data_IF_584188634288
#
_entry.id   IF_584188634288
#
_cell.length_a   1.000
_cell.length_b   1.000
_cell.length_c   1.000
_cell.angle_alpha   90.00
_cell.angle_beta   90.00
_cell.angle_gamma   90.00
#
_symmetry.space_group_name_H-M   'P 1'
#
loop_
_entity.id
_entity.type
_entity.pdbx_description
1 polymer ?
#
# COMPACT_ATOMS: atom_id res chain seq x y z
N UNK A 1 8.68 -30.63 -28.45
CA UNK A 1 7.95 -31.64 -28.75
C UNK A 1 6.94 -30.80 -27.67
N UNK A 2 6.36 -29.45 -27.82
CA UNK A 2 5.29 -28.93 -27.18
C UNK A 2 4.08 -29.62 -26.73
N UNK A 3 3.39 -29.96 -25.39
CA UNK A 3 2.26 -30.25 -25.60
C UNK A 3 0.94 -29.35 -26.01
N UNK A 4 0.16 -30.31 -27.06
CA UNK A 4 -0.99 -29.68 -27.51
C UNK A 4 -1.90 -29.41 -26.75
N UNK A 5 -2.23 -27.82 -26.02
CA UNK A 5 -3.30 -27.09 -25.92
C UNK A 5 -2.82 -26.43 -24.58
N UNK A 6 -1.90 -26.18 -24.43
CA UNK A 6 -1.94 -25.17 -23.54
C UNK A 6 -1.59 -23.68 -23.95
N UNK A 7 -2.86 -22.88 -23.77
CA UNK A 7 -2.72 -21.28 -24.27
C UNK A 7 -1.57 -20.83 -23.73
N UNK A 8 -0.84 -19.91 -24.93
CA UNK A 8 0.60 -19.03 -24.62
C UNK A 8 0.16 -18.12 -23.82
N UNK A 9 1.56 -18.00 -23.36
CA UNK A 9 1.44 -16.83 -22.05
C UNK A 9 0.39 -15.50 -22.51
N UNK A 10 1.29 -15.24 -23.80
CA UNK A 10 0.43 -13.33 -24.83
C UNK A 10 -1.16 -13.63 -24.59
N UNK A 11 -1.54 -15.28 -25.03
CA UNK A 11 -3.05 -15.48 -25.70
C UNK A 11 -3.69 -15.09 -23.79
N UNK A 12 -3.12 -15.72 -23.22
CA UNK A 12 -3.64 -15.54 -21.74
C UNK A 12 -3.48 -13.90 -21.03
N UNK A 13 -2.81 -13.56 -21.38
CA UNK A 13 -2.85 -12.27 -20.90
C UNK A 13 -3.50 -11.69 -21.61
N UNK A 14 -3.25 -11.39 -23.00
CA UNK A 14 -4.77 -10.60 -24.38
C UNK A 14 -6.15 -10.70 -23.68
N UNK A 15 -6.67 -12.32 -23.36
CA UNK A 15 -7.28 -12.25 -22.83
C UNK A 15 -8.08 -12.01 -21.77
N UNK A 16 -7.48 -11.84 -20.63
CA UNK A 16 -7.77 -11.29 -19.28
C UNK A 16 -7.54 -9.78 -19.73
N UNK A 17 -7.13 -8.82 -20.70
CA UNK A 17 -7.09 -7.48 -20.45
C UNK A 17 -8.44 -7.40 -21.63
N UNK A 18 -8.75 -7.91 -22.25
CA UNK A 18 -9.94 -8.07 -23.06
C UNK A 18 -11.14 -8.27 -22.03
N UNK A 19 -11.33 -9.59 -20.95
CA UNK A 19 -12.23 -9.28 -20.10
C UNK A 19 -12.22 -8.32 -18.98
N UNK A 20 -10.91 -7.52 -18.66
CA UNK A 20 -10.95 -5.96 -17.86
C UNK A 20 -11.92 -5.03 -18.50
N UNK A 21 -11.28 -4.75 -20.04
CA UNK A 21 -12.48 -3.71 -21.14
C UNK A 21 -13.42 -4.09 -20.92
N UNK A 22 -13.78 -5.75 -21.10
CA UNK A 22 -15.69 -5.68 -20.62
C UNK A 22 -15.87 -5.42 -19.07
N UNK A 23 -15.38 -5.40 -18.39
CA UNK A 23 -15.86 -5.00 -17.03
C UNK A 23 -16.03 -3.99 -16.92
N UNK A 24 -14.80 -3.11 -17.16
CA UNK A 24 -15.16 -1.22 -17.12
C UNK A 24 -15.88 -0.92 -17.97
N UNK A 25 -16.75 -1.36 -19.42
CA UNK A 25 -17.71 -1.10 -20.16
C UNK A 25 -19.23 -1.67 -19.29
N UNK A 26 -19.14 -1.89 -17.88
CA UNK A 26 -20.50 -2.36 -16.74
C UNK A 26 -20.91 -3.25 -17.52
N UNK A 27 -20.42 -3.99 -17.97
CA UNK A 27 -21.41 -5.55 -18.95
C UNK A 27 -21.03 -6.44 -18.77
N UNK A 28 -20.41 -7.04 -18.25
CA UNK A 28 -19.78 -8.55 -17.89
C UNK A 28 -20.04 -9.07 -16.30
N UNK A 29 -20.09 -10.60 -17.04
CA UNK A 29 -19.93 -11.10 -15.29
C UNK A 29 -18.76 -11.52 -14.86
N UNK A 30 -18.82 -11.96 -14.03
CA UNK A 30 -17.51 -12.36 -13.54
C UNK A 30 -16.49 -12.60 -14.38
N UNK A 31 -14.76 -12.20 -13.95
CA UNK A 31 -14.45 -13.40 -15.13
C UNK A 31 -14.07 -14.51 -14.60
N UNK A 32 -13.94 -15.32 -15.44
CA UNK A 32 -13.92 -16.81 -15.72
C UNK A 32 -13.05 -17.39 -14.62
N UNK A 33 -13.58 -17.87 -13.80
CA UNK A 33 -12.46 -19.05 -12.70
C UNK A 33 -11.24 -19.73 -13.45
N UNK A 34 -11.36 -20.15 -13.94
CA UNK A 34 -10.30 -20.79 -15.23
C UNK A 34 -9.60 -19.69 -15.54
N UNK A 35 -10.08 -18.36 -16.24
CA UNK A 35 -9.06 -17.34 -16.33
C UNK A 35 -8.02 -16.91 -15.35
N UNK A 36 -8.37 -16.56 -14.37
CA UNK A 36 -7.74 -16.80 -12.71
C UNK A 36 -6.91 -17.58 -12.55
N UNK A 37 -7.36 -19.12 -12.30
CA UNK A 37 -6.41 -20.32 -12.41
C UNK A 37 -5.74 -20.02 -12.81
N UNK A 38 -5.37 -20.13 -14.05
CA UNK A 38 -4.60 -19.87 -15.39
C UNK A 38 -3.36 -18.81 -15.46
N UNK A 39 -3.83 -17.49 -14.76
CA UNK A 39 -2.82 -16.46 -14.37
C UNK A 39 -2.01 -16.82 -13.25
N UNK A 40 -2.60 -17.44 -12.00
CA UNK A 40 -2.52 -17.74 -10.97
C UNK A 40 -1.07 -18.61 -11.59
N UNK A 41 -0.69 -19.51 -11.82
CA UNK A 41 -0.47 -20.59 -12.51
C UNK A 41 1.18 -19.85 -13.33
N UNK A 42 0.49 -19.00 -13.98
CA UNK A 42 1.87 -18.07 -14.88
C UNK A 42 2.70 -17.09 -13.75
N UNK A 43 1.54 -16.76 -12.87
CA UNK A 43 2.69 -15.93 -12.46
C UNK A 43 3.27 -16.27 -11.04
N UNK A 44 2.95 -18.01 -10.80
CA UNK A 44 3.43 -18.50 -9.84
C UNK A 44 4.83 -19.35 -10.62
N UNK A 45 4.70 -19.40 -12.18
CA UNK A 45 5.88 -20.46 -12.19
C UNK A 45 6.66 -18.95 -13.02
N UNK A 46 6.45 -17.74 -13.24
CA UNK A 46 7.29 -16.54 -13.17
C UNK A 46 6.92 -14.99 -12.71
N UNK A 47 7.27 -14.92 -11.15
CA UNK A 47 6.70 -13.93 -10.36
C UNK A 47 7.08 -12.29 -10.96
N UNK A 48 8.17 -12.47 -11.72
CA UNK A 48 8.43 -11.08 -12.42
C UNK A 48 7.89 -10.62 -13.49
N UNK A 49 6.86 -11.59 -13.98
CA UNK A 49 6.04 -10.47 -15.31
C UNK A 49 5.22 -10.21 -15.20
N UNK A 50 5.66 -8.67 -14.97
CA UNK A 50 5.21 -7.81 -14.82
C UNK A 50 3.55 -7.47 -14.86
N UNK A 51 3.11 -7.54 -16.30
CA UNK A 51 1.91 -7.57 -17.03
C UNK A 51 1.45 -8.46 -16.61
N UNK A 52 1.29 -10.11 -16.82
CA UNK A 52 0.46 -11.18 -15.87
C UNK A 52 0.03 -10.62 -14.40
N UNK A 53 1.07 -10.05 -13.67
CA UNK A 53 0.61 -9.69 -12.57
C UNK A 53 -0.26 -8.51 -12.16
N UNK A 54 0.09 -7.63 -13.03
CA UNK A 54 -0.63 -6.54 -13.01
C UNK A 54 -2.04 -6.86 -13.32
N UNK A 55 -2.57 -7.63 -14.40
CA UNK A 55 -3.72 -7.85 -14.95
C UNK A 55 -4.40 -8.82 -13.96
N UNK A 56 -3.74 -9.63 -13.50
CA UNK A 56 -4.38 -10.34 -12.29
C UNK A 56 -4.21 -10.11 -11.29
N UNK A 57 -3.94 -8.54 -10.77
CA UNK A 57 -4.68 -7.65 -9.76
C UNK A 57 -5.64 -6.92 -9.97
N UNK A 58 -5.56 -6.48 -10.76
CA UNK A 58 -6.88 -5.67 -11.64
C UNK A 58 -8.29 -7.04 -11.78
N UNK A 59 -7.99 -8.35 -11.98
CA UNK A 59 -8.83 -9.18 -11.47
C UNK A 59 -8.99 -9.74 -9.72
N UNK A 60 -8.81 -9.87 -9.21
CA UNK A 60 -8.55 -9.85 -8.34
C UNK A 60 -9.41 -8.24 -7.82
N UNK A 61 -9.02 -7.22 -7.85
CA UNK A 61 -9.83 -5.81 -7.79
C UNK A 61 -11.47 -5.75 -8.07
N UNK A 62 -11.32 -6.41 -8.90
CA UNK A 62 -12.45 -6.23 -10.11
C UNK A 62 -13.72 -7.21 -9.33
N UNK A 63 -12.59 -8.51 -8.38
CA UNK A 63 -13.83 -9.38 -7.96
C UNK A 63 -14.21 -8.85 -6.09
N UNK A 64 -13.50 -8.22 -6.04
CA UNK A 64 -13.26 -7.83 -4.40
C UNK A 64 -14.71 -6.38 -4.03
N UNK A 65 -14.88 -5.67 -5.11
CA UNK A 65 -15.81 -4.72 -5.49
C UNK A 65 -16.60 -4.58 -5.48
N UNK A 66 -16.58 -6.39 -5.75
CA UNK A 66 -18.33 -6.75 -6.50
C UNK A 66 -18.84 -7.59 -4.83
N UNK A 67 -18.25 -8.67 -4.51
CA UNK A 67 -17.94 -9.69 -3.75
C UNK A 67 -17.66 -9.65 -2.24
N UNK A 68 -17.00 -8.37 -2.61
CA UNK A 68 -16.44 -8.00 -0.89
C UNK A 68 -15.43 -9.17 -0.17
N UNK A 69 -14.76 -9.70 -1.04
CA UNK A 69 -14.52 -10.93 -0.52
C UNK A 69 -12.69 -10.29 0.21
N UNK A 70 -12.58 -10.53 0.94
CA UNK A 70 -10.82 -10.14 2.06
C UNK A 70 -9.51 -10.49 1.08
N UNK A 71 -9.74 -11.99 0.58
CA UNK A 71 -8.80 -12.74 0.19
C UNK A 71 -8.65 -11.61 -1.13
N UNK A 72 -9.42 -11.46 -2.02
CA UNK A 72 -9.44 -10.91 -3.66
C UNK A 72 -8.71 -9.58 -3.36
N UNK A 73 -9.11 -9.05 -2.09
CA UNK A 73 -8.54 -7.35 -1.58
C UNK A 73 -7.00 -7.89 -1.57
N UNK A 74 -6.70 -8.51 -0.65
CA UNK A 74 -5.06 -9.11 -0.22
C UNK A 74 -4.47 -9.45 -1.92
N UNK A 75 -5.14 -10.30 -2.34
CA UNK A 75 -3.79 -10.74 -3.80
C UNK A 75 -4.09 -9.12 -4.78
N UNK A 76 -4.79 -8.61 -4.59
CA UNK A 76 -4.82 -7.49 -5.76
C UNK A 76 -3.68 -6.63 -5.00
N UNK A 77 -4.09 -6.08 -3.97
CA UNK A 77 -2.89 -5.81 -3.26
C UNK A 77 -1.59 -5.96 -3.21
N UNK A 78 -1.26 -7.00 -2.86
CA UNK A 78 -0.21 -7.90 -3.15
C UNK A 78 0.64 -8.04 -4.86
N UNK A 79 -0.33 -7.92 -5.20
CA UNK A 79 0.43 -7.89 -7.10
C UNK A 79 0.24 -6.65 -7.66
N UNK A 80 -0.29 -5.42 -6.96
CA UNK A 80 -0.64 -3.89 -7.47
C UNK A 80 0.44 -2.71 -6.62
N UNK A 81 0.88 -3.30 -5.41
CA UNK A 81 1.47 -2.27 -4.29
C UNK A 81 2.73 -2.20 -4.97
N UNK A 82 3.74 -3.37 -6.06
CA UNK A 82 4.89 -2.71 -5.92
C UNK A 82 4.85 -1.61 -7.81
N UNK A 83 3.80 -1.39 -7.62
CA UNK A 83 3.28 0.12 -8.77
C UNK A 83 2.81 1.03 -7.98
N UNK A 84 2.98 1.19 -6.64
CA UNK A 84 2.30 2.62 -6.15
C UNK A 84 3.66 3.95 -5.61
N UNK A 85 4.17 3.85 -6.47
CA UNK A 85 4.79 5.26 -7.19
C UNK A 85 4.68 6.20 -7.82
N UNK A 86 4.85 7.86 -7.99
CA UNK A 86 3.65 8.96 -8.61
C UNK A 86 3.79 8.61 -10.10
N UNK A 87 5.36 7.40 -10.51
CA UNK A 87 4.83 7.92 -12.22
C UNK A 87 3.94 6.58 -12.74
N UNK A 88 3.74 5.59 -11.85
CA UNK A 88 3.05 4.12 -12.44
C UNK A 88 1.66 4.56 -11.54
N UNK A 89 1.15 5.42 -10.88
CA UNK A 89 -0.29 5.17 -10.48
C UNK A 89 -1.10 4.86 -11.55
N UNK A 90 -0.78 5.50 -12.49
CA UNK A 90 -2.00 5.23 -13.54
C UNK A 90 -2.38 3.53 -14.06
N UNK A 91 -1.30 2.65 -12.75
CA UNK A 91 -1.68 1.50 -13.04
C UNK A 91 -2.68 0.74 -12.11
N UNK A 92 -2.80 1.44 -11.18
CA UNK A 92 -3.54 1.08 -10.08
C UNK A 92 -5.14 1.98 -9.76
N UNK A 93 -5.82 1.18 -9.67
CA UNK A 93 -7.73 1.99 -9.81
C UNK A 93 -7.19 2.60 -8.25
N UNK A 94 -8.35 3.84 -8.29
CA UNK A 94 -8.36 4.78 -7.42
C UNK A 94 -8.65 3.60 -6.16
N UNK A 95 -9.74 3.52 -6.41
CA UNK A 95 -9.94 3.01 -4.97
C UNK A 95 -8.75 1.71 -4.22
N UNK A 96 -7.88 1.47 -5.09
CA UNK A 96 -7.31 0.40 -4.24
C UNK A 96 -5.84 1.05 -3.63
N UNK A 97 -5.58 2.00 -4.13
CA UNK A 97 -4.42 3.07 -3.89
C UNK A 97 -4.32 3.34 -2.24
N UNK A 98 -5.93 3.69 -1.80
CA UNK A 98 -5.95 4.26 -0.38
C UNK A 98 -5.65 2.50 0.45
N UNK A 99 -5.96 1.30 0.30
CA UNK A 99 -6.34 0.41 0.80
C UNK A 99 -4.51 -0.12 0.48
N UNK A 100 -3.69 -0.10 -0.54
CA UNK A 100 -2.31 -0.21 -0.56
C UNK A 100 -1.65 0.77 0.81
N UNK A 101 -2.25 2.00 0.22
CA UNK A 101 -1.69 2.93 1.30
C UNK A 101 -1.24 2.45 3.21
N UNK A 102 -3.16 1.99 3.30
CA UNK A 102 -3.39 1.21 4.72
C UNK A 102 -2.04 0.24 4.83
N UNK A 103 -1.96 -0.73 3.94
CA UNK A 103 -1.34 -1.97 3.96
C UNK A 103 0.04 -1.50 4.61
N UNK A 104 0.98 -0.34 3.79
CA UNK A 104 1.86 0.53 3.60
C UNK A 104 2.10 1.25 4.98
N UNK A 105 0.97 1.60 5.88
CA UNK A 105 1.30 2.56 6.87
C UNK A 105 2.08 1.90 7.88
N UNK A 106 1.23 0.16 8.28
CA UNK A 106 1.15 -0.76 9.04
C UNK A 106 2.88 -1.23 9.63
N UNK A 107 3.70 -0.70 8.37
CA UNK A 107 5.16 -1.09 8.40
C UNK A 107 6.37 -0.22 8.39
N UNK A 108 5.56 1.26 8.88
CA UNK A 108 6.26 2.47 8.63
C UNK A 108 7.54 2.23 10.09
N UNK A 109 6.85 1.49 11.25
CA UNK A 109 7.84 1.16 12.06
C UNK A 109 9.07 0.16 12.20
N UNK A 110 8.64 -0.76 11.34
CA UNK A 110 9.86 -1.82 10.63
C UNK A 110 10.85 -0.95 9.62
N UNK A 111 9.93 -0.56 9.01
CA UNK A 111 10.95 0.48 7.92
C UNK A 111 12.00 1.87 8.77
N UNK A 112 11.59 2.06 9.85
CA UNK A 112 11.94 3.38 10.79
C UNK A 112 13.56 2.70 11.13
N UNK A 113 13.16 1.25 12.26
CA UNK A 113 13.92 0.54 12.33
C UNK A 113 15.49 -0.32 10.92
N UNK A 114 14.62 -0.15 9.97
CA UNK A 114 15.76 -0.25 9.02
C UNK A 114 16.62 0.83 8.44
N UNK A 115 15.80 2.06 8.33
CA UNK A 115 16.25 3.50 8.15
C UNK A 115 17.70 3.60 8.95
N UNK A 116 17.38 3.29 10.52
CA UNK A 116 17.84 3.50 11.42
C UNK A 116 19.64 2.66 11.40
N UNK A 117 19.19 1.21 10.96
CA UNK A 117 20.42 0.19 11.51
C UNK A 117 20.64 -0.36 10.33
N UNK A 118 20.01 0.31 8.86
CA UNK A 118 20.55 -0.25 7.83
C UNK A 118 22.06 0.18 7.15
N UNK A 119 22.43 -0.16 5.95
CA UNK A 119 23.13 0.47 5.27
C UNK A 119 23.29 1.40 4.47
N UNK A 120 24.28 2.34 4.41
CA UNK A 120 23.96 3.72 3.65
C UNK A 120 23.84 5.07 4.92
N UNK A 121 23.53 5.88 4.34
CA UNK A 121 23.27 7.58 5.31
C UNK A 121 22.19 7.14 6.02
N UNK A 122 22.24 7.79 7.36
CA UNK A 122 20.92 7.66 7.97
C UNK A 122 20.22 9.02 7.98
N UNK A 123 20.67 10.22 7.47
CA UNK A 123 20.15 10.59 7.37
C UNK A 123 19.03 11.06 5.92
N UNK A 124 19.42 10.21 5.33
CA UNK A 124 19.17 10.10 3.39
C UNK A 124 17.72 9.16 3.93
N UNK A 125 18.28 7.98 4.16
CA UNK A 125 17.38 6.81 4.40
C UNK A 125 16.46 7.36 5.83
N UNK A 126 16.39 8.44 6.50
CA UNK A 126 15.22 8.79 6.94
C UNK A 126 14.34 10.08 6.69
N UNK A 127 15.17 10.33 5.52
CA UNK A 127 14.36 11.64 4.49
C UNK A 127 13.66 10.87 3.11
N UNK A 128 13.95 9.64 2.81
CA UNK A 128 13.00 8.97 2.17
C UNK A 128 11.88 8.38 2.57
N UNK A 129 12.34 7.54 4.11
CA UNK A 129 11.23 7.14 4.70
C UNK A 129 10.52 8.07 5.15
N UNK A 130 10.95 9.39 5.56
CA UNK A 130 9.54 10.78 5.26
C UNK A 130 8.71 10.95 4.00
N UNK A 131 9.38 10.96 2.92
CA UNK A 131 8.66 11.35 1.85
C UNK A 131 8.26 10.10 1.54
N UNK A 132 8.53 8.84 1.65
CA UNK A 132 7.41 8.01 1.95
C UNK A 132 6.11 8.09 2.84
N UNK A 133 6.27 8.23 3.60
CA UNK A 133 5.32 8.44 4.75
C UNK A 133 4.30 9.67 4.40
N UNK A 134 4.84 10.63 3.47
CA UNK A 134 4.08 11.53 2.91
C UNK A 134 3.18 11.73 2.23
N UNK A 135 3.78 10.44 1.40
CA UNK A 135 3.15 10.03 0.09
C UNK A 135 2.31 9.03 -0.08
N UNK A 136 2.13 7.89 1.33
CA UNK A 136 0.85 7.71 2.00
C UNK A 136 -0.30 8.31 2.47
N UNK A 137 0.16 9.57 3.16
CA UNK A 137 -0.75 10.46 3.69
C UNK A 137 -1.80 10.92 2.68
N UNK A 138 -0.80 11.35 1.13
CA UNK A 138 -1.47 11.96 0.33
C UNK A 138 -2.70 11.04 -0.37
N UNK A 139 -2.21 9.13 -0.30
CA UNK A 139 -3.24 8.75 -0.42
C UNK A 139 -4.18 7.97 0.45
N UNK A 140 -4.18 8.39 1.53
CA UNK A 140 -5.02 8.03 3.02
C UNK A 140 -6.15 8.54 2.47
N UNK A 141 -7.24 7.95 3.30
CA UNK A 141 -8.77 9.01 3.11
C UNK A 141 -8.73 9.48 4.65
N UNK A 142 -8.80 10.24 4.51
CA UNK A 142 -8.77 11.06 5.68
C UNK A 142 -10.02 10.90 6.53
N UNK A 143 -11.30 10.43 6.19
CA UNK A 143 -12.87 10.07 6.83
C UNK A 143 -12.17 8.78 7.37
N UNK A 144 -11.32 7.79 7.14
CA UNK A 144 -11.16 6.21 7.91
C UNK A 144 -10.32 6.95 8.82
N UNK A 145 -10.48 5.44 9.72
CA UNK A 145 -9.73 5.38 11.16
C UNK A 145 -8.39 4.45 11.14
N UNK A 146 -7.98 4.89 9.71
CA UNK A 146 -6.50 4.32 9.54
C UNK A 146 -5.98 5.74 9.74
N UNK A 147 -6.80 7.15 8.63
CA UNK A 147 -5.93 8.54 9.04
C UNK A 147 -5.11 8.88 10.09
N UNK A 148 -5.57 8.39 11.28
CA UNK A 148 -4.65 8.42 12.27
C UNK A 148 -3.36 7.95 12.30
N UNK A 149 -3.07 6.79 12.11
CA UNK A 149 -2.22 5.95 11.62
C UNK A 149 -1.19 6.48 10.78
N UNK A 150 -1.51 6.84 9.40
CA UNK A 150 -0.65 7.42 8.87
C UNK A 150 0.23 8.61 9.18
N UNK A 151 -0.62 9.60 9.50
CA UNK A 151 -0.51 10.70 10.50
C UNK A 151 0.69 10.73 11.65
N UNK A 152 0.18 9.34 12.65
CA UNK A 152 0.74 8.98 13.70
C UNK A 152 2.63 8.33 12.79
N UNK A 153 2.59 7.91 12.18
CA UNK A 153 3.65 6.82 11.25
C UNK A 153 4.76 8.16 10.99
N UNK A 154 4.25 8.76 9.87
CA UNK A 154 4.90 9.98 9.48
C UNK A 154 5.28 10.99 10.84
N UNK A 155 4.92 11.50 11.89
CA UNK A 155 5.08 12.39 12.80
C UNK A 155 5.99 11.22 13.62
N UNK A 156 6.19 10.24 13.66
CA UNK A 156 7.19 9.70 14.52
C UNK A 156 8.77 9.39 14.06
N UNK A 157 8.06 8.80 12.32
CA UNK A 157 9.38 9.26 11.51
C UNK A 157 10.10 10.65 11.73
N UNK A 158 10.03 11.82 11.72
CA UNK A 158 9.97 12.92 11.71
C UNK A 158 10.80 13.71 13.28
N UNK A 159 9.37 13.06 14.08
CA UNK A 159 10.41 13.18 15.49
C UNK A 159 11.84 12.12 15.63
N UNK A 160 11.74 11.24 15.38
CA UNK A 160 13.14 10.52 15.25
C UNK A 160 13.82 11.17 14.40
N UNK A 161 13.79 11.39 12.95
CA UNK A 161 14.85 13.11 12.40
C UNK A 161 15.33 13.27 13.35
N UNK A 162 14.28 14.60 14.23
CA UNK A 162 15.12 15.43 15.49
C UNK A 162 15.47 14.90 16.11
N UNK A 163 15.48 13.58 16.82
CA UNK A 163 16.07 13.24 17.93
C UNK A 163 17.92 12.70 17.00
N UNK A 164 17.93 12.57 16.00
CA UNK A 164 19.14 11.69 15.44
C UNK A 164 19.93 13.02 14.76
N UNK A 165 19.33 13.91 14.30
CA UNK A 165 20.05 14.93 13.43
C UNK A 165 20.04 16.32 13.70
N UNK A 166 19.34 16.52 14.85
CA UNK A 166 18.93 17.69 15.60
C UNK A 166 18.03 18.62 14.37
N UNK A 167 17.48 17.75 13.39
CA UNK A 167 16.36 18.78 12.62
C UNK A 167 15.25 19.44 13.15
N UNK A 168 15.25 20.73 13.55
CA UNK A 168 14.59 21.54 14.33
C UNK A 168 12.90 21.21 13.62
N UNK A 169 13.13 21.48 12.32
CA UNK A 169 12.26 21.55 11.91
C UNK A 169 11.36 20.43 11.29
N UNK A 170 11.79 19.15 11.20
CA UNK A 170 11.36 17.87 11.62
C UNK A 170 10.54 17.33 13.00
N UNK A 171 11.00 18.59 14.04
CA UNK A 171 10.32 18.71 14.95
C UNK A 171 8.99 19.20 15.23
N UNK A 172 9.01 20.13 14.86
CA UNK A 172 7.79 21.15 14.86
C UNK A 172 6.85 20.64 13.70
N UNK A 173 6.86 19.92 12.71
CA UNK A 173 6.30 18.60 11.64
C UNK A 173 5.32 17.72 12.38
N UNK A 174 6.43 17.33 13.52
CA UNK A 174 6.45 15.82 13.90
C UNK A 174 5.27 16.38 14.99
N UNK A 175 5.15 17.66 15.99
CA UNK A 175 4.30 17.72 16.29
C UNK A 175 3.04 18.13 16.31
N UNK A 176 3.22 18.66 15.03
CA UNK A 176 1.90 18.86 14.22
C UNK A 176 1.16 17.65 14.17
N UNK A 177 1.45 16.49 13.30
CA UNK A 177 0.99 15.42 12.60
C UNK A 177 0.76 14.59 14.00
N UNK A 178 1.24 14.83 15.10
CA UNK A 178 0.95 13.65 16.20
C UNK A 178 -0.34 14.60 16.92
N UNK A 179 -0.05 15.78 16.89
CA UNK A 179 -1.47 16.33 17.44
C UNK A 179 -2.68 16.61 16.63
N UNK A 180 -2.51 16.36 15.49
CA UNK A 180 -3.46 16.09 14.37
C UNK A 180 -3.83 14.64 14.87
N UNK A 181 -2.87 13.40 14.99
CA UNK A 181 -3.34 11.66 14.81
C UNK A 181 -3.84 12.08 16.03
N UNK A 182 -3.64 12.43 17.52
CA UNK A 182 -4.50 12.42 18.99
C UNK A 182 -5.99 13.05 18.37
N UNK A 183 -6.26 13.72 17.75
CA UNK A 183 -7.74 14.65 17.75
C UNK A 183 -8.40 13.70 16.81
N UNK A 184 -7.63 12.76 15.50
CA UNK A 184 -8.87 12.22 14.90
C UNK A 184 -8.82 10.75 15.25
N UNK A 185 -8.38 10.24 15.86
CA UNK A 185 -8.06 8.79 17.04
C UNK A 185 -7.96 8.83 18.45
N UNK A 186 -9.76 9.18 18.57
CA UNK A 186 -9.97 9.33 19.72
C UNK A 186 -9.87 7.60 21.10
N UNK A 187 -9.32 7.84 22.64
CA UNK A 187 -9.64 6.53 23.06
C UNK A 187 -10.43 5.49 22.69
N UNK A 188 -10.45 4.40 22.89
CA UNK A 188 -11.57 2.93 22.51
C UNK A 188 -11.63 2.97 21.22
N UNK A 189 -10.91 3.50 20.08
CA UNK A 189 -10.70 2.88 18.83
C UNK A 189 -9.89 1.91 18.54
N UNK A 190 -10.09 1.25 17.32
CA UNK A 190 -9.66 -0.69 17.34
C UNK A 190 -7.66 -0.15 16.29
N UNK A 191 -7.83 1.41 15.49
CA UNK A 191 -6.37 1.38 15.71
C UNK A 191 -5.52 2.14 16.79
N UNK A 192 -6.36 1.98 17.69
CA UNK A 192 -5.75 3.21 19.18
C UNK A 192 -4.50 2.55 19.77
N UNK A 193 -4.27 1.30 19.48
CA UNK A 193 -3.08 0.87 20.18
C UNK A 193 -2.05 0.95 19.35
N UNK A 194 -1.60 1.64 18.49
CA UNK A 194 -0.77 1.71 17.94
C UNK A 194 -0.01 3.25 18.01
N UNK A 195 -1.29 4.01 17.84
CA UNK A 195 -1.35 5.49 17.63
C UNK A 195 -0.99 5.59 19.32
N UNK A 196 -1.24 5.17 20.33
CA UNK A 196 -1.05 5.52 21.89
C UNK A 196 0.39 5.53 22.23
N UNK A 197 0.95 4.60 21.41
CA UNK A 197 2.53 4.15 21.77
C UNK A 197 3.19 5.53 21.05
N UNK A 198 2.70 6.17 19.93
CA UNK A 198 3.07 7.57 19.60
C UNK A 198 3.81 8.99 20.16
N UNK A 199 2.02 8.46 20.70
CA UNK A 199 1.26 9.87 21.77
C UNK A 199 1.90 9.90 22.94
N UNK A 200 2.26 8.32 23.48
CA UNK A 200 2.99 8.04 24.70
C UNK A 200 4.75 9.00 24.69
N UNK A 201 4.95 8.99 23.24
CA UNK A 201 6.17 9.29 23.24
C UNK A 201 6.14 10.90 23.25
N UNK A 202 5.09 11.60 22.54
CA UNK A 202 5.11 12.96 22.74
C UNK A 202 4.37 14.04 24.04
N UNK A 203 4.35 12.89 25.08
CA UNK A 203 4.33 13.15 26.42
C UNK A 203 5.57 12.84 27.51
N UNK A 204 6.37 11.90 26.66
CA UNK A 204 7.80 12.24 27.20
C UNK A 204 8.85 13.78 27.11
N UNK A 205 8.21 14.37 26.22
CA UNK A 205 8.53 15.59 25.75
C UNK A 205 8.90 16.70 26.70
N UNK A 206 9.83 17.27 27.16
CA UNK A 206 9.99 18.38 27.92
C UNK A 206 9.15 19.49 27.75
#
# INVERSE_FOLDING_TARGET
MGEPGRESRDELVARAVRALQTLWAGTSPDPDPALIGDLTRLVADDPTDEQATAVLGHLYWHRYERHGAPSDLDDAVRMLAPHFFPDRMFLIPDGLRTEIADAHSTHVDTRLAQALTGEGDVEENLSELAAWCWFLLEHADPDNDQYGVHLGGLGTVLYTRYNVLGDVNALLQAIGLLSRAARVTPAGHPSGPGIQGNLVLQRCLP
#
